data_IF_472035332239
#
_entry.id   IF_472035332239
#
_cell.length_a   1.000
_cell.length_b   1.000
_cell.length_c   1.000
_cell.angle_alpha   90.00
_cell.angle_beta   90.00
_cell.angle_gamma   90.00
#
_symmetry.space_group_name_H-M   'P 1'
#
loop_
_entity.id
_entity.type
_entity.pdbx_description
1 polymer ?
#
# COMPACT_ATOMS: atom_id res chain seq x y z
N UNK A 1 -6.08 31.33 -28.26
CA UNK A 1 -4.94 30.67 -27.97
C UNK A 1 -5.87 29.47 -28.15
N UNK A 2 -5.75 27.88 -28.88
CA UNK A 2 -7.11 27.03 -29.06
C UNK A 2 -6.02 26.06 -28.06
N UNK A 3 -6.32 25.83 -27.27
CA UNK A 3 -6.29 23.93 -26.56
C UNK A 3 -6.33 23.10 -27.43
N UNK A 4 -6.01 22.47 -28.22
CA UNK A 4 -5.41 21.67 -29.35
C UNK A 4 -5.75 20.37 -28.42
N UNK A 5 -6.87 20.20 -28.69
CA UNK A 5 -6.78 18.45 -27.71
C UNK A 5 -5.87 17.52 -27.37
N UNK A 6 -5.48 17.09 -26.27
CA UNK A 6 -4.27 16.28 -26.24
C UNK A 6 -4.65 14.79 -27.13
N UNK A 7 -3.56 14.39 -28.30
CA UNK A 7 -3.82 13.41 -29.00
C UNK A 7 -3.72 12.53 -27.38
N UNK A 8 -5.02 11.55 -27.09
CA UNK A 8 -5.32 10.96 -26.62
C UNK A 8 -3.93 9.39 -26.72
N UNK A 9 -3.33 9.27 -25.87
CA UNK A 9 -2.60 8.30 -25.87
C UNK A 9 -2.58 6.83 -26.23
N UNK A 10 -1.78 6.67 -27.22
CA UNK A 10 -2.19 5.25 -28.16
C UNK A 10 -2.78 4.38 -27.28
N UNK A 11 -4.04 3.46 -27.32
CA UNK A 11 -4.88 2.91 -27.09
C UNK A 11 -4.03 1.45 -26.27
N UNK A 12 -2.86 1.20 -27.13
CA UNK A 12 -1.91 0.20 -26.40
C UNK A 12 -0.66 0.27 -25.60
N UNK A 13 -0.74 1.70 -25.45
CA UNK A 13 0.06 2.50 -24.28
C UNK A 13 -0.33 2.46 -22.81
N UNK A 14 -2.04 2.55 -23.10
CA UNK A 14 -2.75 2.38 -22.31
C UNK A 14 -3.04 1.02 -21.66
N UNK A 15 -3.42 0.42 -22.24
CA UNK A 15 -3.13 -0.99 -22.05
C UNK A 15 -2.32 -1.42 -21.32
N UNK A 16 -0.84 -0.99 -22.12
CA UNK A 16 0.36 -1.55 -21.28
C UNK A 16 0.70 -0.93 -20.03
N UNK A 17 0.10 0.56 -19.78
CA UNK A 17 0.30 1.08 -18.46
C UNK A 17 -0.98 0.14 -17.35
N UNK A 18 -2.31 0.11 -17.82
CA UNK A 18 -3.07 -0.75 -16.77
C UNK A 18 -2.46 -2.34 -16.65
N UNK A 19 -1.85 -3.05 -17.76
CA UNK A 19 -0.98 -4.03 -16.96
C UNK A 19 -0.02 -3.82 -16.25
N UNK A 20 0.68 -3.52 -16.18
CA UNK A 20 1.81 -2.91 -15.53
C UNK A 20 1.18 -2.43 -13.91
N UNK A 21 -0.12 -1.75 -14.32
CA UNK A 21 -0.47 -1.31 -13.00
C UNK A 21 -0.83 -2.17 -11.99
N UNK A 22 -1.51 -3.55 -13.16
CA UNK A 22 -2.45 -4.81 -12.61
C UNK A 22 -1.26 -5.53 -12.29
N UNK A 23 -0.51 -5.61 -12.65
CA UNK A 23 0.48 -6.84 -12.60
C UNK A 23 1.47 -6.50 -10.80
N UNK A 24 1.74 -4.97 -10.62
CA UNK A 24 1.80 -4.40 -9.60
C UNK A 24 0.93 -4.57 -8.53
N UNK A 25 -0.45 -4.58 -8.36
CA UNK A 25 -1.45 -4.45 -7.47
C UNK A 25 -1.83 -5.46 -7.40
N UNK A 26 -2.01 -6.78 -8.15
CA UNK A 26 -2.87 -7.92 -8.00
C UNK A 26 -1.73 -8.48 -7.03
N UNK A 27 -0.63 -8.60 -6.49
CA UNK A 27 -0.18 -8.87 -5.01
C UNK A 27 -0.89 -8.11 -4.06
N UNK A 28 -0.49 -7.04 -3.89
CA UNK A 28 -1.13 -6.16 -3.10
C UNK A 28 -2.67 -6.89 -2.76
N UNK A 29 -3.24 -6.77 -3.91
CA UNK A 29 -4.65 -7.25 -3.40
C UNK A 29 -4.88 -8.57 -2.81
N UNK A 30 -4.33 -9.66 -3.15
CA UNK A 30 -3.64 -10.95 -3.17
C UNK A 30 -3.73 -10.38 -1.05
N UNK A 31 -2.86 -10.09 -1.17
CA UNK A 31 -2.38 -9.67 0.23
C UNK A 31 -3.52 -8.58 1.37
N UNK A 32 -4.25 -8.45 0.61
CA UNK A 32 -5.51 -7.44 0.91
C UNK A 32 -6.72 -8.49 1.51
N UNK A 33 -6.86 -8.89 0.68
CA UNK A 33 -7.95 -10.36 1.07
C UNK A 33 -7.06 -11.36 2.07
N UNK A 34 -5.84 -11.76 1.92
CA UNK A 34 -5.71 -12.51 3.34
C UNK A 34 -5.73 -12.21 4.53
N UNK A 35 -5.48 -10.48 4.45
CA UNK A 35 -5.90 -9.84 6.20
C UNK A 35 -7.55 -9.72 6.49
N UNK A 36 -8.02 -10.46 5.62
CA UNK A 36 -9.28 -10.96 5.97
C UNK A 36 -9.41 -12.29 6.17
N UNK A 37 -8.78 -13.34 6.19
CA UNK A 37 -9.00 -14.41 6.36
C UNK A 37 -9.01 -15.31 7.18
N UNK A 38 -9.48 -16.05 7.73
CA UNK A 38 -9.09 -17.03 9.14
C UNK A 38 -8.11 -17.70 9.72
N UNK A 39 -7.36 -17.75 8.78
CA UNK A 39 -5.87 -18.92 9.08
C UNK A 39 -4.87 -18.50 9.01
N UNK A 40 -4.39 -19.08 9.87
CA UNK A 40 -2.49 -18.49 10.52
C UNK A 40 -1.58 -19.13 9.69
N UNK A 41 -1.93 -20.13 9.28
CA UNK A 41 -0.79 -20.99 8.43
C UNK A 41 -1.35 -22.19 6.92
N UNK A 42 -2.13 -21.81 6.34
CA UNK A 42 -3.01 -22.51 5.09
C UNK A 42 -2.79 -21.28 3.59
N UNK A 43 -1.57 -21.49 2.94
CA UNK A 43 -1.53 -21.01 1.47
C UNK A 43 -2.86 -21.91 0.88
N UNK A 44 -3.71 -21.88 1.61
CA UNK A 44 -5.20 -22.64 0.61
C UNK A 44 -5.84 -21.74 -0.16
N UNK A 45 -5.93 -21.53 -1.38
CA UNK A 45 -7.39 -20.91 -2.07
C UNK A 45 -8.33 -22.47 -2.44
N UNK A 46 -9.11 -21.91 -2.26
CA UNK A 46 -10.01 -20.25 -1.59
C UNK A 46 -10.13 -20.41 -0.18
N UNK A 47 -10.26 -19.28 0.31
CA UNK A 47 -9.98 -18.41 1.59
C UNK A 47 -11.59 -19.51 2.43
N UNK A 48 -11.52 -20.08 3.34
CA UNK A 48 -12.53 -20.69 4.30
C UNK A 48 -13.76 -20.10 4.10
N UNK A 49 -13.34 -18.41 4.83
CA UNK A 49 -14.56 -17.29 5.52
C UNK A 49 -13.50 -16.24 5.43
N UNK A 50 -14.38 -14.82 5.33
CA UNK A 50 -13.60 -13.86 5.62
C UNK A 50 -13.96 -13.30 6.97
N UNK A 51 -13.02 -13.12 8.03
CA UNK A 51 -13.03 -12.49 9.12
C UNK A 51 -12.87 -11.01 9.61
N UNK A 52 -12.94 -10.07 10.10
CA UNK A 52 -12.28 -9.26 10.63
C UNK A 52 -12.10 -9.11 12.05
N UNK A 53 -12.26 -10.42 12.65
CA UNK A 53 -11.59 -10.81 14.49
C UNK A 53 -9.99 -10.35 14.75
N UNK A 54 -9.32 -10.66 13.77
CA UNK A 54 -7.91 -10.15 13.48
C UNK A 54 -7.54 -8.62 13.70
N UNK A 55 -8.63 -7.46 13.14
CA UNK A 55 -8.84 -6.14 13.15
C UNK A 55 -9.15 -5.73 14.43
N UNK A 56 -9.93 -6.35 15.46
CA UNK A 56 -10.68 -6.71 16.43
C UNK A 56 -8.95 -6.86 17.66
N UNK A 57 -8.81 -7.80 17.27
CA UNK A 57 -7.56 -8.41 18.29
C UNK A 57 -6.72 -7.19 18.19
N UNK A 58 -6.63 -6.31 17.28
CA UNK A 58 -4.96 -5.54 16.36
C UNK A 58 -5.46 -4.24 17.47
N UNK A 59 -6.39 -3.89 16.95
CA UNK A 59 -7.46 -2.61 17.76
C UNK A 59 -6.95 -2.34 19.20
N UNK A 60 -7.64 -3.57 19.81
CA UNK A 60 -7.35 -3.97 21.55
C UNK A 60 -6.08 -3.89 22.21
N UNK A 61 -5.41 -4.22 21.06
CA UNK A 61 -3.38 -3.92 21.76
C UNK A 61 -2.71 -2.96 21.70
N UNK A 62 -3.01 -2.50 22.77
CA UNK A 62 -1.78 -1.36 23.13
C UNK A 62 -0.43 -1.23 22.31
N UNK A 63 0.30 -2.58 22.89
CA UNK A 63 2.21 -2.84 22.14
C UNK A 63 1.92 -2.28 20.67
N UNK A 64 0.62 -2.59 19.99
CA UNK A 64 0.86 -2.34 18.32
C UNK A 64 0.66 -0.69 18.04
N UNK A 65 -0.46 -0.21 18.71
CA UNK A 65 -0.64 1.31 18.51
C UNK A 65 0.87 2.06 19.26
N UNK A 66 1.34 1.80 20.18
CA UNK A 66 2.73 1.79 20.62
C UNK A 66 3.76 1.98 19.79
N UNK A 67 4.34 0.64 19.31
CA UNK A 67 4.85 0.23 17.74
C UNK A 67 4.46 1.19 16.22
N UNK A 68 3.82 1.28 16.21
CA UNK A 68 2.91 2.35 15.06
C UNK A 68 3.47 3.74 15.43
N UNK A 69 3.24 4.29 16.14
CA UNK A 69 2.95 5.51 17.07
C UNK A 69 4.68 5.76 17.25
N UNK A 70 5.71 4.97 17.27
CA UNK A 70 7.23 5.04 17.56
C UNK A 70 7.86 5.06 15.67
N UNK A 71 6.93 4.05 15.30
CA UNK A 71 7.48 4.00 13.81
C UNK A 71 7.47 5.62 12.91
N UNK A 72 5.92 5.87 13.29
CA UNK A 72 5.92 7.41 12.38
C UNK A 72 6.79 8.11 12.81
N UNK A 73 6.64 8.46 14.62
CA UNK A 73 7.86 9.34 14.84
C UNK A 73 9.14 9.41 14.39
N UNK A 74 9.52 8.31 14.70
CA UNK A 74 10.87 7.78 13.37
C UNK A 74 10.99 8.56 11.90
N UNK A 75 9.87 8.09 10.94
CA UNK A 75 9.87 8.15 10.06
C UNK A 75 9.93 9.41 10.26
N UNK A 76 8.93 10.52 10.54
CA UNK A 76 8.86 11.88 10.69
C UNK A 76 10.42 12.36 10.97
N UNK A 77 10.94 11.99 11.91
CA UNK A 77 12.43 13.33 12.08
C UNK A 77 13.08 12.39 11.12
N UNK A 78 13.28 11.63 10.36
CA UNK A 78 14.66 10.85 9.69
C UNK A 78 13.48 11.59 8.27
N UNK A 79 12.89 11.32 7.65
CA UNK A 79 12.34 12.29 7.10
C UNK A 79 12.70 13.65 6.98
N UNK A 80 12.54 14.40 7.99
CA UNK A 80 12.97 15.66 8.07
C UNK A 80 14.38 16.25 7.99
N UNK A 81 14.79 15.61 8.80
CA UNK A 81 16.45 15.30 8.62
C UNK A 81 17.20 15.53 7.29
N UNK A 82 16.05 14.21 6.74
CA UNK A 82 17.40 13.97 5.20
C UNK A 82 16.82 15.31 4.25
N UNK A 83 15.61 15.68 4.60
CA UNK A 83 15.04 16.91 3.61
C UNK A 83 16.28 18.30 3.78
N UNK A 84 16.18 18.83 4.84
CA UNK A 84 17.27 19.55 5.24
C UNK A 84 18.54 19.38 4.98
N UNK A 85 19.45 18.48 5.15
CA UNK A 85 20.25 17.87 4.47
C UNK A 85 20.58 17.91 2.75
N UNK A 86 19.34 17.58 2.35
CA UNK A 86 19.38 17.20 1.02
C UNK A 86 18.91 18.38 0.57
N UNK A 87 18.44 18.96 0.96
CA UNK A 87 18.34 20.87 0.51
C UNK A 87 19.44 21.40 0.76
N UNK A 88 20.39 21.22 1.43
CA UNK A 88 21.91 21.72 1.79
C UNK A 88 22.92 21.65 0.89
N UNK A 89 23.01 20.08 0.33
CA UNK A 89 23.67 19.75 -0.45
C UNK A 89 22.84 19.25 -2.21
N UNK A 90 22.18 20.37 -2.45
CA UNK A 90 21.63 20.49 -3.50
C UNK A 90 21.92 21.97 -4.35
#
# INVERSE_FOLDING_TARGET
MRSDGSPSAPLGLKIAAACGLLFLHLPIFLIFIYAFTTEERSFVWPPPGLTTQWFAVTWNRPDVWQSLSLSVRVAAISTLVALVLGTLCA
#
